data_IF_388574521403
#
_entry.id   IF_388574521403
#
_cell.length_a   1.000
_cell.length_b   1.000
_cell.length_c   1.000
_cell.angle_alpha   90.00
_cell.angle_beta   90.00
_cell.angle_gamma   90.00
#
_symmetry.space_group_name_H-M   'P 1'
#
loop_
_entity.id
_entity.type
_entity.pdbx_description
1 polymer ?
#
# COMPACT_ATOMS: atom_id res chain seq x y z
N UNK A 1 22.41 -14.55 10.30
CA UNK A 1 23.85 -13.51 10.86
C UNK A 1 24.01 -13.45 11.86
N UNK A 2 23.13 -13.82 12.20
CA UNK A 2 23.23 -14.15 13.84
C UNK A 2 23.13 -15.28 14.79
N UNK A 3 23.22 -16.55 13.84
CA UNK A 3 23.36 -17.77 14.54
C UNK A 3 22.70 -18.48 14.53
N UNK A 4 21.36 -17.93 14.45
CA UNK A 4 20.33 -18.80 13.97
C UNK A 4 19.84 -20.24 13.01
N UNK A 5 19.08 -20.84 13.37
CA UNK A 5 18.77 -21.94 11.92
C UNK A 5 17.54 -21.27 12.10
N UNK A 6 17.54 -20.91 10.78
CA UNK A 6 16.33 -20.23 9.80
C UNK A 6 15.27 -21.47 8.99
N UNK A 7 14.20 -21.60 8.83
CA UNK A 7 13.14 -22.30 8.24
C UNK A 7 12.08 -21.46 8.26
N UNK A 8 11.77 -20.57 6.98
CA UNK A 8 10.73 -20.13 6.32
C UNK A 8 10.09 -20.65 5.52
N UNK A 9 8.72 -21.17 6.18
CA UNK A 9 7.69 -21.99 5.98
C UNK A 9 6.75 -20.69 4.88
N UNK A 10 6.47 -21.37 3.44
CA UNK A 10 5.34 -20.49 2.76
C UNK A 10 4.18 -21.41 2.19
N UNK A 11 3.10 -20.79 2.41
CA UNK A 11 1.88 -21.79 2.14
C UNK A 11 1.61 -21.82 0.77
N UNK A 12 2.65 -20.25 -0.39
CA UNK A 12 2.35 -20.58 -1.83
C UNK A 12 3.16 -21.26 -2.22
N UNK A 13 3.55 -20.80 -3.62
CA UNK A 13 4.38 -21.56 -4.12
C UNK A 13 6.11 -20.54 -4.17
N UNK A 14 5.90 -19.23 -3.68
CA UNK A 14 7.07 -18.40 -3.79
C UNK A 14 6.72 -17.48 -2.36
N UNK A 15 7.47 -17.24 -1.28
CA UNK A 15 7.20 -16.04 -0.70
C UNK A 15 7.24 -14.44 -1.00
N UNK A 16 6.67 -13.52 -0.74
CA UNK A 16 6.06 -12.59 -0.55
C UNK A 16 4.75 -12.19 -0.50
N UNK A 17 3.59 -12.96 0.43
CA UNK A 17 2.23 -12.74 0.10
C UNK A 17 1.14 -12.00 -0.62
N UNK A 18 1.02 -10.62 -0.05
CA UNK A 18 0.26 -9.66 -1.64
C UNK A 18 0.87 -9.22 -1.70
N UNK A 19 2.53 -8.77 -1.77
CA UNK A 19 3.28 -8.27 -2.50
C UNK A 19 4.13 -8.99 -3.66
N UNK A 20 4.10 -10.28 -3.44
CA UNK A 20 4.41 -11.25 -4.50
C UNK A 20 3.32 -11.45 -6.21
N UNK A 21 3.95 -11.75 -6.95
CA UNK A 21 3.42 -11.75 -8.48
C UNK A 21 3.47 -13.08 -8.69
N UNK A 22 2.69 -13.53 -9.60
CA UNK A 22 2.85 -14.25 -11.10
C UNK A 22 3.13 -13.98 -12.26
N UNK A 23 3.04 -15.21 -13.38
CA UNK A 23 3.03 -15.44 -14.48
C UNK A 23 1.76 -15.31 -15.24
N UNK A 24 0.82 -14.48 -15.76
CA UNK A 24 -0.07 -14.92 -16.93
C UNK A 24 0.13 -15.87 -17.48
N UNK A 25 -0.82 -16.89 -18.00
CA UNK A 25 -0.71 -18.44 -19.20
C UNK A 25 0.33 -17.56 -19.90
N UNK A 26 0.38 -15.98 -20.67
CA UNK A 26 1.38 -15.97 -22.24
C UNK A 26 3.05 -15.30 -21.32
N UNK A 27 3.32 -16.08 -20.23
CA UNK A 27 4.37 -15.60 -19.54
C UNK A 27 4.12 -14.01 -19.27
N UNK A 28 4.02 -13.30 -19.04
CA UNK A 28 3.83 -12.05 -18.57
C UNK A 28 4.09 -12.06 -16.99
N UNK A 29 4.97 -11.28 -16.39
CA UNK A 29 4.91 -11.33 -14.96
C UNK A 29 3.67 -10.05 -14.22
N UNK A 30 3.05 -9.89 -13.51
CA UNK A 30 1.88 -9.48 -13.10
C UNK A 30 1.62 -9.36 -10.98
N UNK A 31 1.50 -8.40 -10.88
CA UNK A 31 1.19 -8.89 -9.18
C UNK A 31 -0.30 -7.53 -8.81
N UNK A 32 -0.48 -8.20 -7.60
CA UNK A 32 -1.77 -7.37 -7.12
C UNK A 32 -1.37 -6.14 -6.55
N UNK A 33 -1.45 -4.96 -7.56
CA UNK A 33 -1.04 -3.87 -7.60
C UNK A 33 0.26 -3.63 -7.60
N UNK A 34 0.55 -1.51 -7.71
CA UNK A 34 1.81 -1.53 -7.82
C UNK A 34 2.22 -0.92 -6.52
N UNK A 35 3.39 -1.18 -5.76
CA UNK A 35 3.81 -0.20 -4.48
C UNK A 35 5.17 0.45 -4.85
N UNK A 36 4.40 1.39 -4.14
CA UNK A 36 5.44 2.93 -3.69
C UNK A 36 6.68 2.59 -2.73
N UNK A 37 7.51 3.04 -2.62
CA UNK A 37 8.67 3.22 -2.08
C UNK A 37 9.35 4.47 -1.56
N UNK A 38 8.68 4.82 -0.55
CA UNK A 38 8.43 6.20 0.29
C UNK A 38 9.65 6.91 0.93
N UNK A 39 10.45 7.50 0.37
CA UNK A 39 11.70 8.08 0.86
C UNK A 39 11.71 8.13 2.37
N UNK A 40 10.89 7.57 3.33
CA UNK A 40 11.95 7.48 5.14
C UNK A 40 11.74 5.75 4.78
N UNK A 41 11.60 5.08 4.06
CA UNK A 41 11.28 3.42 3.88
C UNK A 41 13.06 3.13 4.10
N UNK A 42 13.51 3.82 4.92
CA UNK A 42 14.84 3.60 5.21
C UNK A 42 15.18 1.95 5.80
N UNK A 43 14.78 0.83 6.28
CA UNK A 43 14.99 -0.51 6.11
C UNK A 43 14.70 -1.23 4.70
N UNK A 44 13.90 -0.66 3.66
CA UNK A 44 14.30 -1.17 2.41
C UNK A 44 15.48 -0.90 2.06
N UNK A 45 15.46 -0.10 1.62
CA UNK A 45 16.77 1.18 0.92
C UNK A 45 17.78 -0.09 1.26
N UNK A 46 18.25 0.26 2.66
CA UNK A 46 19.11 -0.40 3.52
C UNK A 46 19.05 -2.30 2.83
N UNK A 47 18.19 -2.76 3.17
CA UNK A 47 17.86 -4.04 2.26
C UNK A 47 18.66 -4.28 1.04
N UNK A 48 18.04 -3.56 0.44
CA UNK A 48 18.09 -3.40 -1.10
C UNK A 48 19.81 -2.80 -1.20
N UNK A 49 20.41 -1.68 -0.83
CA UNK A 49 22.00 -1.79 -0.56
C UNK A 49 22.57 -2.78 -0.17
N UNK A 50 22.32 -3.64 0.70
CA UNK A 50 23.05 -5.03 1.23
C UNK A 50 22.95 -6.32 -0.35
N UNK A 51 21.44 -6.24 -0.64
CA UNK A 51 21.92 -7.09 -1.81
C UNK A 51 22.27 -6.86 -2.77
N UNK A 52 22.94 -5.55 -3.45
CA UNK A 52 23.65 -5.06 -4.33
C UNK A 52 22.89 -5.07 -5.27
N UNK A 53 21.67 -5.05 -5.13
CA UNK A 53 20.56 -4.90 -6.35
C UNK A 53 19.77 -3.21 -6.14
N UNK A 54 19.42 -2.67 -7.59
CA UNK A 54 18.84 -1.37 -7.94
C UNK A 54 17.43 -1.69 -8.41
N UNK A 55 16.71 -2.00 -7.62
CA UNK A 55 15.36 -2.40 -8.34
C UNK A 55 14.29 -1.09 -8.44
N UNK A 56 14.58 0.18 -7.91
CA UNK A 56 13.87 1.36 -8.13
C UNK A 56 13.97 2.35 -9.15
N UNK A 57 13.05 3.04 -9.88
CA UNK A 57 12.88 4.19 -10.11
C UNK A 57 13.67 5.46 -9.48
N UNK A 58 14.25 6.41 -10.41
CA UNK A 58 14.20 7.87 -9.77
C UNK A 58 13.18 8.06 -9.30
N UNK A 59 12.97 9.01 -7.94
CA UNK A 59 11.91 9.85 -7.26
C UNK A 59 11.07 10.37 -8.61
N UNK A 60 9.41 9.99 -8.59
CA UNK A 60 8.62 10.67 -9.78
C UNK A 60 7.78 11.86 -8.90
N UNK A 61 7.22 12.54 -10.04
CA UNK A 61 6.55 13.75 -9.77
C UNK A 61 4.86 12.55 -9.70
N UNK A 62 3.91 13.07 -9.00
CA UNK A 62 2.68 11.91 -9.05
C UNK A 62 1.26 13.55 -9.20
N UNK A 63 -0.08 12.64 -10.08
CA UNK A 63 -1.07 13.72 -10.29
C UNK A 63 -2.32 12.76 -9.25
N UNK A 64 -3.16 13.58 -8.94
CA UNK A 64 -4.70 13.64 -8.68
C UNK A 64 -5.51 13.91 -9.84
N UNK A 65 -6.60 13.16 -9.71
CA UNK A 65 -7.84 13.46 -10.90
C UNK A 65 -9.01 12.99 -10.25
N UNK A 66 -9.96 13.56 -10.65
CA UNK A 66 -11.30 14.27 -10.30
C UNK A 66 -12.21 13.63 -11.57
N UNK A 67 -13.58 13.05 -11.67
CA UNK A 67 -14.20 13.60 -13.01
C UNK A 67 -14.12 15.05 -13.62
N UNK A 68 -13.84 15.87 -13.12
CA UNK A 68 -13.45 17.55 -13.73
C UNK A 68 -12.42 17.72 -13.77
N UNK A 69 -11.47 16.27 -14.02
CA UNK A 69 -9.96 16.35 -14.43
C UNK A 69 -8.82 16.19 -13.84
N UNK A 70 -7.85 16.74 -14.14
CA UNK A 70 -6.43 17.46 -12.94
C UNK A 70 -6.71 18.43 -11.92
N UNK A 71 -7.10 17.78 -10.47
CA UNK A 71 -7.25 18.44 -9.26
C UNK A 71 -6.01 18.87 -9.01
N UNK A 72 -4.31 17.88 -8.83
CA UNK A 72 -3.46 18.29 -7.94
C UNK A 72 -2.15 17.81 -8.70
N UNK A 73 -1.32 18.31 -8.51
CA UNK A 73 0.51 17.73 -8.78
C UNK A 73 1.08 17.84 -7.89
N UNK A 74 2.19 17.42 -7.40
CA UNK A 74 2.89 17.06 -6.68
C UNK A 74 4.05 17.23 -6.98
N UNK A 75 4.81 17.56 -6.68
CA UNK A 75 6.72 17.94 -7.37
C UNK A 75 7.23 16.83 -6.27
N UNK A 76 8.45 16.54 -6.66
CA UNK A 76 9.85 15.86 -6.46
C UNK A 76 10.44 16.76 -5.08
N UNK A 77 9.68 16.96 -3.75
CA UNK A 77 10.10 17.64 -2.53
C UNK A 77 11.27 17.94 -1.99
N UNK A 78 12.30 16.98 -2.62
CA UNK A 78 14.06 17.16 -2.10
C UNK A 78 14.73 17.62 -3.10
N UNK A 79 14.09 18.32 -3.99
CA UNK A 79 14.71 18.99 -5.24
C UNK A 79 14.37 20.60 -4.78
N UNK A 80 13.20 20.82 -4.21
CA UNK A 80 12.80 22.31 -3.95
C UNK A 80 13.59 22.38 -2.15
N UNK A 81 14.03 23.91 -2.30
CA UNK A 81 14.05 24.54 -1.67
C UNK A 81 13.20 24.12 0.37
N UNK A 82 13.86 23.32 1.28
CA UNK A 82 13.88 23.02 2.30
C UNK A 82 12.92 24.36 3.56
N UNK A 83 12.07 24.10 3.58
CA UNK A 83 10.59 24.76 4.35
C UNK A 83 10.55 24.31 5.73
N UNK A 84 10.73 25.16 7.14
CA UNK A 84 10.11 24.46 8.33
C UNK A 84 8.85 23.52 7.88
N UNK A 85 8.90 22.26 8.61
CA UNK A 85 7.58 21.14 8.19
C UNK A 85 5.84 22.09 8.78
N UNK A 86 5.20 21.81 8.55
CA UNK A 86 5.44 20.90 7.47
C UNK A 86 4.71 22.16 6.05
N UNK A 87 5.35 23.15 6.02
CA UNK A 87 4.98 24.73 4.90
C UNK A 87 5.45 23.77 3.59
N UNK A 88 6.47 23.44 3.58
CA UNK A 88 6.90 22.60 2.37
C UNK A 88 5.93 21.72 1.22
N UNK A 89 5.44 20.59 2.34
CA UNK A 89 4.31 20.53 1.28
C UNK A 89 3.13 21.06 1.27
N UNK A 90 2.60 21.75 1.93
CA UNK A 90 1.22 22.84 1.82
C UNK A 90 1.65 23.59 0.74
N UNK A 91 2.96 24.22 0.13
CA UNK A 91 3.41 25.26 -0.63
C UNK A 91 3.61 24.75 -1.97
N UNK A 92 4.24 23.68 -1.93
CA UNK A 92 4.76 23.11 -3.21
C UNK A 92 3.68 22.40 -4.05
N UNK A 93 2.83 21.56 -2.83
CA UNK A 93 1.87 20.88 -3.42
C UNK A 93 0.67 21.66 -4.58
N UNK A 94 0.89 21.64 -5.96
CA UNK A 94 0.02 22.35 -6.42
C UNK A 94 -1.55 21.93 -6.78
N UNK A 95 -2.25 22.77 -5.78
CA UNK A 95 -3.93 22.57 -6.12
C UNK A 95 -4.49 23.39 -7.14
N UNK A 96 -5.77 22.71 -8.06
CA UNK A 96 -5.81 23.42 -9.47
C UNK A 96 -7.14 24.42 -8.80
N UNK A 97 -8.13 23.75 -8.14
CA UNK A 97 -9.51 24.09 -7.66
C UNK A 97 -9.95 24.35 -6.02
N UNK A 98 -8.85 23.59 -5.54
CA UNK A 98 -9.34 23.72 -3.82
C UNK A 98 -9.08 25.67 -3.03
N UNK A 99 -10.37 26.39 -3.00
CA UNK A 99 -9.79 27.67 -2.51
C UNK A 99 -9.01 27.50 -1.28
N UNK A 100 -8.48 28.93 -1.48
CA UNK A 100 -7.34 29.21 -0.05
C UNK A 100 -8.07 28.83 1.53
N UNK A 101 -9.03 29.64 1.14
CA UNK A 101 -10.53 29.67 1.90
C UNK A 101 -10.54 28.31 2.80
N UNK A 102 -10.74 26.97 2.07
CA UNK A 102 -10.74 25.97 2.22
C UNK A 102 -9.43 24.84 2.89
N UNK A 103 -8.68 25.57 2.40
CA UNK A 103 -7.32 24.67 2.78
C UNK A 103 -6.79 25.96 4.10
N UNK A 104 -6.96 26.92 4.68
CA UNK A 104 -7.15 27.24 5.90
C UNK A 104 -7.61 26.40 6.82
N UNK A 105 -8.96 25.76 6.70
CA UNK A 105 -9.52 25.05 7.68
C UNK A 105 -8.78 24.17 8.58
N UNK A 106 -8.05 23.69 7.54
CA UNK A 106 -7.08 22.67 8.30
C UNK A 106 -5.94 22.89 9.60
N UNK A 107 -6.05 24.53 9.45
CA UNK A 107 -4.97 24.80 10.42
C UNK A 107 -5.39 24.69 11.99
N UNK A 108 -6.92 24.46 12.32
CA UNK A 108 -6.73 23.82 14.21
C UNK A 108 -6.58 22.20 14.03
N UNK A 109 -6.74 21.83 13.05
CA UNK A 109 -6.23 20.56 13.15
C UNK A 109 -4.88 20.13 13.39
N UNK A 110 -3.69 21.07 13.32
CA UNK A 110 -2.36 21.43 13.71
C UNK A 110 -2.03 21.33 14.95
N UNK A 111 -3.42 21.29 15.95
CA UNK A 111 -3.27 20.86 17.43
C UNK A 111 -3.17 19.45 17.53
N UNK A 112 -4.16 18.97 16.64
CA UNK A 112 -4.27 17.42 17.03
C UNK A 112 -3.18 16.75 16.52
N UNK A 113 -2.25 17.13 15.19
CA UNK A 113 -0.98 16.52 14.51
C UNK A 113 0.22 17.15 16.37
N UNK A 114 0.16 17.90 16.75
CA UNK A 114 1.33 18.32 17.81
C UNK A 114 0.75 17.31 18.85
N UNK A 115 -0.11 17.06 19.18
CA UNK A 115 -0.71 16.68 20.58
C UNK A 115 -0.64 14.85 19.97
N UNK A 116 -0.61 14.54 18.71
CA UNK A 116 -0.53 13.11 18.56
C UNK A 116 1.08 13.12 18.39
N UNK A 117 1.54 12.80 19.47
CA UNK A 117 3.18 12.41 19.92
C UNK A 117 3.90 10.81 19.24
N UNK A 118 2.87 10.15 18.22
CA UNK A 118 2.96 9.23 18.00
C UNK A 118 3.05 8.10 19.30
N UNK A 119 3.16 8.15 20.21
CA UNK A 119 3.05 7.77 21.68
C UNK A 119 2.00 7.10 21.84
N UNK A 120 2.27 5.07 22.12
CA UNK A 120 1.32 4.31 22.55
C UNK A 120 0.24 5.01 23.31
N UNK A 121 0.42 5.90 24.18
CA UNK A 121 -0.85 7.08 24.79
C UNK A 121 -1.71 7.56 23.79
N UNK A 122 -1.23 7.97 23.05
CA UNK A 122 -1.31 9.05 21.90
C UNK A 122 -2.59 8.33 20.95
N UNK A 123 -1.50 6.68 20.38
CA UNK A 123 -2.01 6.06 19.62
C UNK A 123 -3.70 5.71 20.64
N UNK A 124 -3.59 5.03 21.52
CA UNK A 124 -5.14 4.93 22.91
C UNK A 124 -5.99 5.53 22.50
N UNK A 125 -5.40 7.06 22.89
CA UNK A 125 -6.55 8.31 22.75
C UNK A 125 -7.42 8.17 21.70
N UNK A 126 -6.40 8.55 20.22
CA UNK A 126 -7.17 8.34 19.36
C UNK A 126 -7.93 7.64 17.99
N UNK A 127 -7.56 6.30 18.56
CA UNK A 127 -8.34 4.99 18.47
C UNK A 127 -9.55 5.27 18.33
N UNK A 128 -10.63 5.86 19.82
CA UNK A 128 -11.66 5.22 19.45
C UNK A 128 -12.34 6.63 18.67
N UNK A 129 -11.96 7.10 17.91
CA UNK A 129 -12.48 8.30 17.14
C UNK A 129 -11.94 8.36 15.51
N UNK A 130 -13.34 8.25 14.85
CA UNK A 130 -13.06 8.30 13.31
C UNK A 130 -12.11 9.32 12.46
N UNK A 131 -11.61 8.90 11.84
CA UNK A 131 -10.77 9.92 11.34
C UNK A 131 -12.00 11.12 10.34
N UNK A 132 -13.20 10.78 10.10
CA UNK A 132 -13.90 11.94 9.75
C UNK A 132 -14.97 12.75 10.47
N UNK A 133 -14.66 12.14 11.68
CA UNK A 133 -15.16 12.85 13.39
C UNK A 133 -14.18 13.68 13.71
N UNK A 134 -12.67 13.35 13.70
CA UNK A 134 -11.72 14.07 13.79
C UNK A 134 -11.49 15.39 13.09
N UNK A 135 -11.89 14.89 11.72
CA UNK A 135 -11.88 16.33 10.91
C UNK A 135 -13.18 17.67 11.30
N UNK A 136 -14.03 16.97 11.57
CA UNK A 136 -15.41 17.77 11.68
C UNK A 136 -14.83 18.35 12.83
N UNK A 137 -14.63 18.04 13.59
CA UNK A 137 -14.13 17.98 15.22
C UNK A 137 -13.25 19.25 15.22
N UNK A 138 -12.05 19.50 14.31
CA UNK A 138 -11.09 20.55 14.18
C UNK A 138 -11.74 21.48 13.25
N UNK A 139 -12.95 21.77 12.61
CA UNK A 139 -13.49 22.72 11.85
C UNK A 139 -13.29 22.34 9.98
N UNK A 140 -12.36 20.93 10.13
CA UNK A 140 -11.78 20.95 8.36
C UNK A 140 -13.38 21.24 7.55
N UNK A 141 -13.13 22.27 6.62
CA UNK A 141 -14.13 22.29 5.74
C UNK A 141 -14.47 20.76 4.96
N UNK A 142 -16.07 21.00 4.78
CA UNK A 142 -16.44 19.34 3.49
C UNK A 142 -15.45 19.43 2.13
N UNK A 143 -15.34 20.52 1.59
CA UNK A 143 -14.85 20.38 0.46
C UNK A 143 -13.22 20.20 0.45
N UNK A 144 -12.69 20.60 1.42
CA UNK A 144 -10.90 20.13 1.68
C UNK A 144 -10.59 18.54 2.43
N UNK A 145 -12.12 18.36 3.19
CA UNK A 145 -11.93 16.63 2.82
C UNK A 145 -12.22 16.18 2.10
N UNK A 146 -14.03 16.13 1.06
CA UNK A 146 -13.48 15.36 0.22
C UNK A 146 -12.75 15.41 -0.90
N UNK A 147 -12.14 16.71 -1.34
CA UNK A 147 -10.73 16.72 -2.58
C UNK A 147 -9.54 16.28 -2.30
N UNK A 148 -9.30 16.65 -0.53
CA UNK A 148 -7.53 16.45 0.31
C UNK A 148 -7.98 15.08 0.88
N UNK A 149 -7.93 15.23 1.67
CA UNK A 149 -8.14 14.07 2.92
C UNK A 149 -8.35 13.08 2.73
N UNK A 150 -10.04 12.33 2.35
CA UNK A 150 -10.42 11.44 1.83
C UNK A 150 -10.15 10.84 0.79
N UNK A 151 -9.92 11.21 -0.23
CA UNK A 151 -8.50 10.49 -1.52
C UNK A 151 -7.47 9.92 -0.91
N UNK A 152 -6.79 10.76 0.10
CA UNK A 152 -5.84 10.32 0.57
C UNK A 152 -5.50 9.29 1.73
N UNK A 153 -6.99 9.03 2.64
CA UNK A 153 -7.50 8.09 3.26
C UNK A 153 -7.69 6.49 2.30
N UNK A 154 -8.42 6.80 1.27
CA UNK A 154 -8.73 6.13 0.58
C UNK A 154 -7.39 5.21 -0.40
N UNK A 155 -6.43 6.32 -1.04
CA UNK A 155 -5.48 5.45 -1.62
C UNK A 155 -4.14 5.09 -0.14
N UNK A 156 -4.30 5.80 0.62
CA UNK A 156 -2.93 5.72 1.81
C UNK A 156 -3.34 4.52 2.69
N UNK A 157 -4.82 4.53 3.35
CA UNK A 157 -5.24 3.94 4.32
C UNK A 157 -6.21 2.43 3.79
N UNK A 158 -6.42 2.50 2.49
CA UNK A 158 -7.26 1.65 1.90
C UNK A 158 -9.19 1.78 2.07
N UNK A 159 -9.68 2.88 3.03
CA UNK A 159 -10.72 2.82 3.60
C UNK A 159 -11.00 4.44 4.00
N UNK A 160 -12.70 4.78 3.68
CA UNK A 160 -13.27 5.75 3.80
C UNK A 160 -13.09 6.09 5.21
N UNK A 161 -13.19 7.29 5.58
CA UNK A 161 -12.65 8.11 6.86
C UNK A 161 -13.24 7.90 7.91
N UNK A 162 -15.10 7.39 7.88
CA UNK A 162 -15.61 6.67 8.75
C UNK A 162 -15.05 5.63 8.94
N UNK A 163 -14.13 4.62 7.98
CA UNK A 163 -13.87 3.35 8.65
C UNK A 163 -11.98 3.40 9.44
N UNK A 164 -11.47 4.30 9.47
CA UNK A 164 -10.46 4.50 9.57
C UNK A 164 -10.24 5.11 11.00
N UNK A 165 -9.40 4.50 11.97
CA UNK A 165 -9.52 5.45 13.08
C UNK A 165 -8.68 6.98 13.25
N UNK A 166 -8.91 7.53 13.92
CA UNK A 166 -8.38 9.15 14.04
C UNK A 166 -6.66 8.77 14.25
N UNK A 167 -6.03 8.01 14.87
CA UNK A 167 -4.95 7.34 15.53
C UNK A 167 -3.96 7.03 13.96
N UNK A 168 -4.76 6.18 13.37
CA UNK A 168 -4.44 5.86 12.02
C UNK A 168 -4.04 7.17 10.57
N UNK A 169 -4.99 7.91 11.18
CA UNK A 169 -4.88 8.78 9.99
C UNK A 169 -3.66 9.73 10.33
N UNK A 170 -3.67 10.06 11.99
CA UNK A 170 -2.43 11.00 12.13
C UNK A 170 -1.17 10.69 12.07
N UNK A 171 -1.10 9.18 12.58
CA UNK A 171 0.27 8.49 12.23
C UNK A 171 0.34 8.76 10.83
N UNK A 172 -0.02 8.30 9.70
CA UNK A 172 -0.12 8.69 8.01
C UNK A 172 0.26 9.91 8.06
N UNK A 173 -0.21 10.59 8.53
CA UNK A 173 -0.11 12.19 8.01
C UNK A 173 1.18 12.76 8.91
N UNK A 174 1.58 12.10 10.01
CA UNK A 174 2.70 12.54 10.96
C UNK A 174 4.03 12.05 9.86
N UNK A 175 3.39 10.87 9.62
CA UNK A 175 4.80 9.51 8.57
C UNK A 175 5.33 10.54 7.54
N UNK A 176 4.08 10.75 6.71
CA UNK A 176 4.72 10.99 5.30
C UNK A 176 4.53 12.57 4.91
N UNK A 177 3.91 12.99 5.38
CA UNK A 177 3.40 14.84 5.63
C UNK A 177 4.50 16.02 6.33
N UNK A 178 4.09 15.44 7.79
CA UNK A 178 4.15 16.14 8.79
C UNK A 178 5.90 16.55 8.91
N UNK A 179 6.16 15.07 8.96
CA UNK A 179 7.85 15.16 9.85
C UNK A 179 8.94 15.59 8.49
N UNK A 180 9.10 15.59 7.64
CA UNK A 180 10.02 15.96 6.81
C UNK A 180 9.37 16.37 5.59
N UNK A 181 10.09 17.21 4.47
CA UNK A 181 9.61 17.79 3.83
C UNK A 181 9.39 16.88 2.25
N UNK A 182 10.63 15.77 2.09
CA UNK A 182 10.65 14.73 1.33
C UNK A 182 10.05 13.58 1.51
N UNK A 183 9.88 12.91 3.03
CA UNK A 183 9.26 11.80 3.03
C UNK A 183 7.73 11.34 1.96
N UNK A 184 6.92 12.68 1.28
CA UNK A 184 5.90 12.35 0.60
C UNK A 184 6.62 11.72 -0.94
N UNK A 185 7.84 12.04 -1.03
CA UNK A 185 8.59 11.39 -2.05
C UNK A 185 8.61 9.93 -2.16
N UNK A 186 8.61 9.53 -3.52
CA UNK A 186 8.30 7.89 -3.82
C UNK A 186 8.87 7.87 -5.34
N UNK A 187 9.37 6.40 -4.56
CA UNK A 187 10.33 5.37 -6.06
C UNK A 187 9.51 4.21 -6.22
N UNK A 188 9.38 3.83 -7.20
CA UNK A 188 8.73 2.64 -7.90
C UNK A 188 9.20 1.82 -8.03
N UNK A 189 9.22 0.27 -8.07
CA UNK A 189 9.56 -0.90 -8.55
C UNK A 189 9.74 -0.59 -10.05
N UNK A 190 11.38 -1.29 -10.71
CA UNK A 190 11.51 -1.03 -12.14
C UNK A 190 10.85 -1.89 -12.99
N UNK A 191 9.87 -3.24 -12.14
CA UNK A 191 9.39 -4.65 -12.84
C UNK A 191 8.94 -4.92 -11.03
N UNK A 192 8.21 -6.24 -11.72
CA UNK A 192 7.44 -6.66 -9.98
C UNK A 192 8.47 -6.73 -8.81
N UNK A 193 7.97 -6.56 -8.11
CA UNK A 193 8.45 -6.59 -6.44
C UNK A 193 9.02 -7.76 -6.34
N UNK A 194 8.40 -8.83 -6.73
CA UNK A 194 8.60 -10.77 -6.78
C UNK A 194 9.82 -10.77 -6.97
N UNK A 195 10.14 -10.32 -8.71
CA UNK A 195 11.27 -10.39 -9.15
C UNK A 195 12.55 -9.74 -8.78
N UNK A 196 12.07 -8.08 -8.73
CA UNK A 196 13.28 -7.62 -8.12
C UNK A 196 14.37 -7.24 -6.81
N UNK A 197 13.00 -7.85 -5.87
CA UNK A 197 13.86 -8.07 -4.55
C UNK A 197 13.35 -9.14 -3.79
N UNK A 198 12.16 -9.71 -3.90
CA UNK A 198 11.82 -10.81 -2.91
C UNK A 198 12.71 -12.15 -3.49
N UNK A 199 13.05 -11.76 -5.15
CA UNK A 199 13.99 -13.51 -5.41
C UNK A 199 15.35 -12.95 -4.93
N UNK A 200 15.66 -11.85 -5.25
CA UNK A 200 17.53 -11.76 -4.52
C UNK A 200 17.46 -11.80 -3.54
N UNK A 201 16.22 -11.47 -2.46
CA UNK A 201 16.21 -12.04 -1.16
C UNK A 201 16.42 -13.40 -0.72
N UNK A 202 15.91 -13.63 -1.31
CA UNK A 202 15.34 -15.17 -0.90
C UNK A 202 16.59 -16.57 -1.20
N UNK A 203 17.25 -16.03 -2.12
CA UNK A 203 19.21 -15.92 -3.14
C UNK A 203 19.58 -16.11 -2.02
N UNK A 204 19.62 -14.68 -0.95
CA UNK A 204 20.61 -14.52 -0.33
C UNK A 204 20.71 -15.04 1.39
N UNK A 205 19.27 -15.13 1.43
CA UNK A 205 19.36 -16.40 2.95
C UNK A 205 19.17 -17.47 2.30
N UNK A 206 19.09 -18.07 1.35
CA UNK A 206 19.29 -19.58 0.98
C UNK A 206 20.88 -19.70 1.12
N UNK A 207 21.69 -19.09 0.18
CA UNK A 207 23.00 -18.88 0.40
C UNK A 207 23.66 -18.90 1.90
N UNK A 208 22.78 -18.21 2.82
CA UNK A 208 23.76 -17.93 4.43
C UNK A 208 22.90 -18.95 5.25
N UNK A 209 22.00 -19.98 4.47
CA UNK A 209 21.85 -21.60 5.26
C UNK A 209 20.96 -21.28 5.68
N UNK A 210 19.80 -20.58 5.57
CA UNK A 210 18.47 -20.96 5.29
C UNK A 210 17.65 -21.62 4.78
N UNK A 211 16.75 -22.39 5.30
CA UNK A 211 15.50 -23.41 4.39
C UNK A 211 14.01 -22.53 4.24
N UNK A 212 14.30 -22.26 2.69
CA UNK A 212 12.81 -21.26 2.25
C UNK A 212 12.15 -22.91 1.87
N UNK A 213 10.83 -23.07 2.13
CA UNK A 213 9.99 -24.09 1.88
C UNK A 213 8.77 -23.53 1.00
N UNK A 214 8.47 -23.75 -0.11
CA UNK A 214 6.93 -23.51 -0.68
C UNK A 214 6.24 -24.50 -0.26
N UNK A 215 4.93 -24.55 -0.47
CA UNK A 215 3.62 -25.10 -0.28
C UNK A 215 3.90 -25.85 1.10
N UNK A 216 4.24 -25.12 2.21
CA UNK A 216 3.92 -25.91 3.35
C UNK A 216 3.22 -24.57 4.31
N UNK A 217 1.89 -24.82 4.14
CA UNK A 217 0.75 -23.69 4.87
C UNK A 217 0.74 -24.59 6.45
N UNK A 218 1.09 -23.79 7.21
CA UNK A 218 0.83 -23.79 8.84
C UNK A 218 -0.56 -23.76 9.06
N UNK A 219 -1.21 -24.85 10.02
CA UNK A 219 -2.45 -25.01 9.95
C UNK A 219 -2.19 -24.61 11.72
N UNK A 220 -1.35 -25.48 12.16
CA UNK A 220 -1.19 -25.34 13.98
C UNK A 220 0.21 -25.02 14.66
N UNK A 221 -0.16 -24.45 15.95
CA UNK A 221 1.18 -23.99 16.67
C UNK A 221 0.60 -25.81 17.63
N UNK A 222 2.19 -26.18 18.03
CA UNK A 222 2.84 -27.33 19.48
C UNK A 222 3.35 -26.38 20.09
N UNK A 223 2.29 -26.82 21.39
CA UNK A 223 2.95 -25.90 22.26
C UNK A 223 3.33 -27.04 23.43
N UNK A 224 4.26 -26.59 24.01
CA UNK A 224 4.05 -27.95 25.84
C UNK A 224 4.40 -26.80 27.19
N UNK A 225 3.32 -26.63 27.24
CA UNK A 225 2.56 -25.10 28.24
C UNK A 225 2.52 -23.95 27.83
N UNK A 226 3.90 -22.88 28.16
CA UNK A 226 3.87 -21.90 27.94
C UNK A 226 5.36 -21.78 26.50
N UNK A 227 5.80 -23.00 26.59
CA UNK A 227 6.57 -23.11 25.15
C UNK A 227 6.26 -23.59 24.43
N UNK A 228 6.65 -23.20 22.99
CA UNK A 228 6.84 -23.26 21.96
C UNK A 228 7.71 -24.47 21.40
N UNK A 229 6.94 -25.02 20.39
CA UNK A 229 7.92 -26.51 20.21
C UNK A 229 7.96 -26.34 18.96
N UNK A 230 6.98 -26.30 18.05
CA UNK A 230 6.97 -26.36 16.26
C UNK A 230 5.79 -26.01 15.75
N UNK A 231 5.29 -26.32 14.99
CA UNK A 231 4.42 -26.40 13.90
C UNK A 231 3.91 -27.43 12.84
N UNK A 232 2.48 -27.10 12.49
CA UNK A 232 2.04 -28.13 11.78
C UNK A 232 1.78 -27.80 10.54
N UNK A 233 2.22 -28.84 9.75
CA UNK A 233 1.84 -28.48 7.88
C UNK A 233 1.42 -29.47 7.63
N UNK A 234 0.14 -29.68 7.43
CA UNK A 234 -0.71 -30.83 6.86
C UNK A 234 -0.13 -32.02 7.82
N UNK A 235 0.37 -33.07 7.12
CA UNK A 235 0.85 -34.61 7.84
C UNK A 235 2.44 -34.38 8.38
N UNK A 236 3.00 -32.61 8.27
CA UNK A 236 4.65 -32.68 8.39
C UNK A 236 4.55 -31.46 9.56
N UNK A 237 5.63 -31.88 10.68
CA UNK A 237 5.91 -31.16 11.87
C UNK A 237 7.27 -30.71 11.92
N UNK A 238 7.59 -29.49 11.94
CA UNK A 238 8.50 -28.70 12.12
C UNK A 238 8.78 -28.23 13.71
N UNK A 239 9.79 -28.83 14.04
CA UNK A 239 10.20 -28.04 15.44
C UNK A 239 11.03 -26.92 15.91
N UNK A 240 10.93 -25.88 16.24
CA UNK A 240 11.06 -24.48 16.49
C UNK A 240 10.93 -24.47 18.12
N UNK A 241 12.27 -23.60 18.41
CA UNK A 241 12.66 -22.85 19.53
C UNK A 241 11.55 -21.71 19.76
N UNK A 242 11.56 -21.06 18.86
CA UNK A 242 10.75 -19.91 18.58
C UNK A 242 9.93 -19.83 16.85
N UNK A 243 8.45 -19.32 17.17
CA UNK A 243 7.88 -19.62 15.50
C UNK A 243 7.51 -17.65 15.63
N UNK A 244 7.97 -16.61 14.65
CA UNK A 244 7.28 -15.92 14.04
C UNK A 244 5.95 -15.80 12.97
N UNK A 245 4.97 -15.65 12.91
CA UNK A 245 3.94 -15.42 12.39
C UNK A 245 4.13 -14.37 11.57
N UNK A 246 4.28 -14.47 10.21
CA UNK A 246 4.27 -12.95 9.24
C UNK A 246 2.88 -13.50 7.82
N UNK A 247 2.05 -14.22 8.82
CA UNK A 247 0.89 -14.10 7.55
C UNK A 247 -0.20 -12.72 7.95
N UNK A 248 -0.75 -13.37 6.63
CA UNK A 248 -1.85 -11.70 6.77
C UNK A 248 -2.78 -12.48 7.76
N UNK A 249 -3.91 -10.99 8.11
CA UNK A 249 -5.10 -11.13 9.17
C UNK A 249 -5.80 -12.24 8.89
N UNK A 250 -6.15 -12.45 7.46
CA UNK A 250 -7.28 -13.97 7.09
C UNK A 250 -6.35 -15.11 7.32
N UNK A 251 -5.36 -15.32 6.76
CA UNK A 251 -4.87 -16.85 7.32
C UNK A 251 -4.87 -16.93 9.23
N UNK A 252 -4.37 -15.56 9.88
CA UNK A 252 -3.65 -15.72 11.02
C UNK A 252 -5.09 -15.64 11.59
N UNK A 253 -5.90 -15.71 11.02
CA UNK A 253 -7.55 -15.88 11.77
C UNK A 253 -8.16 -17.43 11.44
N UNK A 254 -7.36 -17.94 10.67
CA UNK A 254 -7.84 -19.03 9.98
C UNK A 254 -6.46 -20.43 11.38
N UNK A 255 -5.57 -20.01 10.90
CA UNK A 255 -4.51 -20.66 12.39
C UNK A 255 -5.12 -20.59 13.32
N UNK A 256 -5.48 -18.93 14.28
CA UNK A 256 -6.25 -19.21 15.42
C UNK A 256 -7.39 -20.27 15.24
N UNK A 257 -8.21 -20.23 14.65
CA UNK A 257 -9.10 -20.57 14.66
C UNK A 257 -9.13 -22.64 14.54
N UNK A 258 -8.11 -22.79 14.14
CA UNK A 258 -7.94 -24.57 13.98
C UNK A 258 -7.09 -24.91 15.68
N UNK A 259 -6.20 -23.54 16.18
CA UNK A 259 -5.21 -24.03 16.86
C UNK A 259 -6.04 -24.17 18.65
N UNK A 260 -5.78 -25.06 18.96
CA UNK A 260 -6.66 -24.63 20.50
C UNK A 260 -5.62 -23.87 21.52
N UNK A 261 -4.42 -24.66 21.35
CA UNK A 261 -3.13 -23.13 21.96
C UNK A 261 -3.51 -21.77 21.74
N UNK A 262 -3.57 -21.11 20.93
CA UNK A 262 -3.60 -20.01 20.35
C UNK A 262 -4.98 -19.43 20.63
N UNK A 263 -6.29 -20.52 20.77
CA UNK A 263 -7.57 -20.00 21.52
C UNK A 263 -7.79 -19.61 22.83
N UNK A 264 -6.96 -19.86 23.46
CA UNK A 264 -6.85 -19.54 24.89
C UNK A 264 -5.71 -18.26 25.16
N UNK A 265 -5.41 -17.92 24.60
CA UNK A 265 -4.52 -16.68 24.16
C UNK A 265 -5.31 -15.13 24.53
N UNK A 266 -5.47 -14.42 24.95
CA UNK A 266 -6.12 -13.21 24.95
C UNK A 266 -5.64 -12.10 23.56
N UNK A 267 -4.38 -12.16 23.11
CA UNK A 267 -4.04 -11.98 22.33
C UNK A 267 -4.07 -12.09 20.62
N UNK A 268 -4.08 -12.95 20.55
CA UNK A 268 -4.71 -13.62 19.53
C UNK A 268 -6.33 -14.04 19.16
N UNK A 269 -7.29 -14.36 20.55
CA UNK A 269 -8.23 -14.01 19.85
C UNK A 269 -8.85 -12.61 19.56
N UNK A 270 -7.69 -11.28 19.96
CA UNK A 270 -8.48 -10.58 19.78
C UNK A 270 -8.43 -10.11 18.22
N UNK A 271 -7.61 -10.69 17.57
CA UNK A 271 -7.17 -10.97 15.47
C UNK A 271 -8.69 -11.15 15.29
N UNK A 272 -9.52 -11.79 16.16
CA UNK A 272 -10.69 -11.72 15.17
C UNK A 272 -11.41 -10.77 14.83
N UNK A 273 -11.26 -9.19 15.55
CA UNK A 273 -12.04 -8.02 15.70
C UNK A 273 -11.39 -7.16 14.74
N UNK A 274 -10.05 -7.89 14.40
CA UNK A 274 -9.04 -6.99 13.16
C UNK A 274 -10.50 -7.44 11.31
N UNK A 275 -10.17 -6.41 10.72
CA UNK A 275 -10.49 -6.82 9.40
C UNK A 275 -9.55 -6.54 8.03
N UNK A 276 -9.64 -6.98 6.97
CA UNK A 276 -8.80 -6.96 5.93
C UNK A 276 -9.81 -6.43 4.61
N UNK A 277 -9.48 -5.40 4.12
CA UNK A 277 -10.09 -4.52 2.95
C UNK A 277 -9.48 -5.27 1.91
N UNK A 278 -10.42 -5.65 0.79
CA UNK A 278 -10.34 -5.98 -0.37
C UNK A 278 -9.92 -4.51 -1.56
N UNK A 279 -8.85 -5.16 -2.35
CA UNK A 279 -8.07 -4.52 -3.73
C UNK A 279 -8.69 -5.12 -4.81
N UNK A 280 -9.00 -4.43 -5.93
CA UNK A 280 -8.92 -5.30 -7.26
C UNK A 280 -7.65 -4.30 -8.03
N UNK A 281 -7.22 -5.24 -8.43
CA UNK A 281 -6.01 -4.54 -9.66
C UNK A 281 -6.20 -5.38 -10.70
N UNK A 282 -6.13 -4.78 -11.90
CA UNK A 282 -6.11 -4.95 -13.18
C UNK A 282 -5.49 -4.12 -14.01
N UNK A 283 -4.93 -4.58 -14.93
CA UNK A 283 -3.44 -4.31 -16.21
C UNK A 283 -4.42 -4.90 -17.38
N UNK A 284 -4.23 -3.92 -17.89
CA UNK A 284 -4.43 -3.55 -19.67
C UNK A 284 -3.31 -3.22 -20.63
N UNK A 285 -3.26 -3.44 -21.67
CA UNK A 285 -2.61 -3.34 -23.18
C UNK A 285 -3.46 -2.47 -23.95
N UNK A 286 -2.97 -1.27 -24.04
CA UNK A 286 -3.72 -0.75 -25.20
C UNK A 286 -2.39 -0.82 -26.37
N UNK A 287 -3.16 -0.40 -27.68
CA UNK A 287 -2.50 -0.65 -28.68
C UNK A 287 -1.83 0.05 -29.77
N UNK A 288 -2.11 1.32 -28.67
CA UNK A 288 -1.13 2.45 -29.16
C UNK A 288 -0.39 3.11 -28.03
N UNK A 289 0.17 4.27 -28.18
CA UNK A 289 0.60 5.05 -27.19
C UNK A 289 -0.05 6.12 -26.50
N UNK A 290 -0.19 6.15 -25.74
CA UNK A 290 -1.35 7.47 -24.85
C UNK A 290 -0.37 8.26 -24.25
N UNK A 291 0.01 9.52 -23.99
CA UNK A 291 0.05 10.39 -23.21
C UNK A 291 -0.10 10.41 -22.12
N UNK A 292 0.15 10.10 -21.15
CA UNK A 292 0.64 10.26 -19.35
C UNK A 292 1.54 11.14 -18.87
N UNK A 293 0.81 11.97 -18.45
CA UNK A 293 1.88 13.34 -17.58
C UNK A 293 2.96 12.92 -16.56
N UNK A 294 2.22 12.50 -15.94
CA UNK A 294 2.60 11.51 -14.74
C UNK A 294 2.57 9.84 -14.49
N UNK A 295 3.68 9.56 -14.40
CA UNK A 295 3.61 7.87 -14.31
C UNK A 295 2.63 7.48 -12.89
N UNK A 296 2.89 8.17 -11.60
CA UNK A 296 1.92 7.73 -11.09
C UNK A 296 0.04 8.65 -10.75
N UNK A 297 -1.00 8.05 -10.39
CA UNK A 297 -1.84 9.24 -10.42
C UNK A 297 -2.93 8.48 -9.43
N UNK A 298 -3.49 9.40 -8.46
CA UNK A 298 -4.71 8.90 -7.62
C UNK A 298 -6.03 9.61 -7.78
N UNK A 299 -6.59 8.91 -7.89
CA UNK A 299 -8.48 9.36 -8.27
C UNK A 299 -9.19 9.40 -7.00
N UNK A 300 -10.19 10.35 -7.38
CA UNK A 300 -11.59 10.47 -6.39
C UNK A 300 -12.46 11.19 -7.04
N UNK A 301 -13.47 10.77 -6.10
CA UNK A 301 -14.91 11.52 -6.78
C UNK A 301 -15.51 11.22 -7.63
N UNK A 302 -15.08 9.33 -8.17
CA UNK A 302 -15.93 8.64 -9.52
C UNK A 302 -16.68 8.21 -8.77
N UNK A 303 -16.61 7.50 -7.51
CA UNK A 303 -17.79 7.13 -6.60
C UNK A 303 -17.59 7.18 -5.26
N UNK A 304 -18.20 7.23 -4.20
CA UNK A 304 -18.44 7.45 -2.58
C UNK A 304 -17.47 7.20 -1.85
N UNK A 305 -17.45 5.17 -2.36
CA UNK A 305 -16.69 4.61 -0.89
C UNK A 305 -15.11 3.76 -1.31
N UNK A 306 -15.08 4.41 -2.97
CA UNK A 306 -13.81 3.74 -3.57
C UNK A 306 -12.82 4.42 -3.90
N UNK A 307 -11.69 4.48 -3.74
CA UNK A 307 -10.30 4.85 -3.89
C UNK A 307 -10.08 4.55 -4.64
N UNK A 308 -9.11 5.33 -5.97
CA UNK A 308 -8.25 4.22 -7.18
C UNK A 308 -7.11 5.07 -7.94
N UNK A 309 -5.92 4.42 -8.07
CA UNK A 309 -4.89 5.11 -8.87
C UNK A 309 -4.31 4.15 -10.49
N UNK A 310 -4.05 5.06 -11.16
CA UNK A 310 -3.54 4.20 -12.68
C UNK A 310 -1.71 4.68 -12.45
N UNK A 311 -1.19 3.78 -13.03
CA UNK A 311 0.06 3.61 -13.24
C UNK A 311 0.60 3.26 -14.51
N UNK A 312 1.42 4.92 -15.30
CA UNK A 312 2.04 4.57 -16.47
C UNK A 312 3.07 3.53 -16.72
N UNK A 313 2.94 2.11 -16.75
CA UNK A 313 4.10 1.21 -16.40
C UNK A 313 5.24 1.12 -17.71
N UNK A 314 4.80 1.75 -18.87
CA UNK A 314 5.76 2.34 -19.78
C UNK A 314 6.99 3.18 -19.64
N UNK A 315 6.28 3.69 -18.37
CA UNK A 315 7.39 4.86 -17.42
C UNK A 315 8.36 4.13 -16.33
N UNK A 316 7.26 2.98 -16.08
CA UNK A 316 7.54 2.40 -14.12
C UNK A 316 8.80 1.56 -14.61
N UNK A 317 7.99 0.35 -15.09
CA UNK A 317 8.75 -0.76 -15.62
C UNK A 317 9.36 -1.16 -16.68
N UNK A 318 10.54 -1.72 -16.50
CA UNK A 318 12.02 -1.91 -18.02
C UNK A 318 11.19 -2.28 -18.96
N UNK A 319 10.87 -3.85 -18.36
CA UNK A 319 9.94 -4.81 -19.59
C UNK A 319 8.98 -4.00 -20.46
N UNK A 320 8.08 -2.66 -20.28
CA UNK A 320 7.19 -1.69 -21.01
C UNK A 320 7.71 -1.03 -21.67
N UNK A 321 9.19 -0.54 -21.61
CA UNK A 321 9.72 0.47 -22.21
C UNK A 321 9.48 0.36 -23.75
N UNK A 322 10.09 0.01 -24.37
CA UNK A 322 9.80 -0.79 -25.72
C UNK A 322 8.33 -1.42 -26.37
N UNK A 323 7.22 -1.66 -24.65
CA UNK A 323 5.88 -2.01 -25.61
C UNK A 323 5.47 -0.77 -26.66
N UNK A 324 4.76 -1.32 -27.76
CA UNK A 324 4.50 -0.32 -28.80
C UNK A 324 3.11 0.35 -28.70
N UNK A 325 2.69 -0.23 -27.64
CA UNK A 325 1.50 0.60 -27.08
C UNK A 325 1.41 0.97 -25.48
N UNK A 326 0.58 1.39 -25.08
CA UNK A 326 0.40 1.41 -23.57
C UNK A 326 0.25 0.60 -22.21
N UNK A 327 0.85 0.33 -21.74
CA UNK A 327 0.37 -0.53 -20.50
C UNK A 327 -0.18 0.22 -19.32
N UNK A 328 -1.10 -0.47 -18.49
CA UNK A 328 -1.20 0.96 -17.51
C UNK A 328 -2.13 -0.40 -16.30
N UNK A 329 -1.36 0.35 -14.94
CA UNK A 329 -1.84 -0.79 -14.23
C UNK A 329 -3.06 0.50 -13.43
N UNK A 330 -4.35 -0.24 -12.90
CA UNK A 330 -5.71 0.07 -12.39
C UNK A 330 -5.63 -0.56 -10.79
N UNK A 331 -5.17 -0.24 -9.75
CA UNK A 331 -5.82 -0.31 -8.44
C UNK A 331 -7.46 0.01 -8.08
N UNK A 332 -7.87 -0.40 -7.24
CA UNK A 332 -9.18 0.02 -6.85
C UNK A 332 -9.05 -0.52 -5.37
N UNK A 333 -8.96 0.60 -4.15
CA UNK A 333 -9.09 0.42 -3.10
C UNK A 333 -10.70 -0.11 -2.55
N UNK A 334 -10.47 -0.80 -1.40
CA UNK A 334 -12.09 -0.87 -0.88
C UNK A 334 -12.84 -1.12 -2.15
N UNK A 335 -12.57 -2.57 -2.95
CA UNK A 335 -13.24 -2.46 -3.82
C UNK A 335 -14.27 -3.72 -3.77
N UNK A 336 -14.65 -3.78 -2.90
CA UNK A 336 -15.78 -5.05 -2.43
C UNK A 336 -17.09 -5.35 -3.27
N UNK A 337 -17.44 -4.02 -3.93
CA UNK A 337 -18.66 -3.66 -4.47
C UNK A 337 -18.30 -4.19 -6.34
N UNK A 338 -17.15 -3.85 -6.32
CA UNK A 338 -16.51 -4.58 -7.94
C UNK A 338 -16.20 -6.00 -7.88
N UNK A 339 -15.97 -6.57 -6.74
CA UNK A 339 -15.58 -8.14 -6.78
C UNK A 339 -16.32 -9.06 -7.51
N UNK A 340 -17.56 -8.64 -7.30
CA UNK A 340 -19.03 -9.67 -7.76
C UNK A 340 -19.29 -9.54 -9.63
N UNK A 341 -18.31 -8.18 -10.52
CA UNK A 341 -18.37 -7.70 -11.66
C UNK A 341 -17.79 -9.20 -12.42
N UNK A 342 -18.17 -8.74 -13.46
CA UNK A 342 -17.51 -9.69 -14.68
C UNK A 342 -16.11 -8.88 -15.35
N UNK A 343 -15.45 -9.54 -15.97
CA UNK A 343 -14.13 -8.87 -16.12
C UNK A 343 -14.43 -8.02 -17.35
N UNK A 344 -15.43 -8.38 -18.21
CA UNK A 344 -16.01 -7.42 -19.20
C UNK A 344 -16.46 -6.00 -18.24
N UNK A 345 -17.24 -6.11 -17.91
CA UNK A 345 -18.05 -5.31 -16.71
C UNK A 345 -16.79 -4.50 -15.88
N UNK A 346 -15.53 -5.27 -15.25
CA UNK A 346 -14.46 -4.38 -14.90
C UNK A 346 -14.01 -3.63 -16.58
N UNK A 347 -13.59 -4.26 -17.39
CA UNK A 347 -13.08 -3.62 -18.42
C UNK A 347 -13.37 -2.07 -19.07
N UNK A 348 -14.70 -2.01 -19.20
CA UNK A 348 -15.65 -1.34 -19.56
C UNK A 348 -15.39 0.17 -18.17
N UNK A 349 -15.78 -0.56 -17.17
CA UNK A 349 -15.76 0.12 -15.89
C UNK A 349 -14.32 1.49 -15.83
N UNK A 350 -12.96 0.31 -16.07
CA UNK A 350 -11.48 0.94 -15.85
C UNK A 350 -11.40 2.11 -17.19
N UNK A 351 -12.13 1.55 -18.48
CA UNK A 351 -11.88 2.22 -19.78
C UNK A 351 -12.87 3.61 -19.49
N UNK A 352 -13.60 3.83 -18.87
CA UNK A 352 -14.24 4.90 -18.38
C UNK A 352 -13.98 5.82 -17.74
N UNK A 353 -13.48 4.97 -16.80
CA UNK A 353 -12.76 5.89 -15.83
C UNK A 353 -11.49 6.51 -16.57
N UNK A 354 -10.74 5.74 -16.70
CA UNK A 354 -9.14 6.29 -17.16
C UNK A 354 -9.33 7.38 -18.67
N UNK A 355 -10.78 7.31 -19.43
CA UNK A 355 -11.03 8.24 -20.14
C UNK A 355 -11.73 9.38 -19.77
N UNK A 356 -12.15 9.47 -18.58
CA UNK A 356 -12.47 10.76 -17.85
C UNK A 356 -11.35 11.48 -17.53
N UNK A 357 -10.05 10.84 -17.21
CA UNK A 357 -8.83 11.53 -16.68
C UNK A 357 -8.33 11.85 -17.87
N UNK A 358 -7.83 11.08 -18.75
CA UNK A 358 -7.24 11.54 -19.93
C UNK A 358 -8.00 10.46 -21.17
N UNK A 359 -8.99 12.01 -22.03
CA UNK A 359 -9.91 11.54 -22.77
C UNK A 359 -8.73 10.91 -24.36
N UNK A 360 -7.73 10.55 -24.60
CA UNK A 360 -7.02 9.54 -25.66
C UNK A 360 -7.17 8.37 -25.24
N UNK A 361 -7.57 7.97 -23.99
CA UNK A 361 -8.10 6.39 -23.63
C UNK A 361 -9.29 6.18 -24.32
N UNK A 362 -10.22 7.09 -24.79
CA UNK A 362 -11.19 6.70 -25.63
C UNK A 362 -10.61 5.91 -26.94
N UNK A 363 -9.87 6.35 -27.90
CA UNK A 363 -9.68 5.52 -29.05
C UNK A 363 -9.06 4.35 -29.09
N UNK A 364 -8.38 4.14 -27.61
CA UNK A 364 -6.49 3.10 -27.67
C UNK A 364 -7.67 1.62 -27.20
#
# INVERSE_FOLDING_TARGET
>A
KQGYAVTLLEAGAHPGGLVAGWQTEKGRSVEAGIHGFWYPYNNIFALTDELGIQPFTPYTRSSQYSPAGLEVESPIFQDLPKLPSPLGTFIYTQFQRLPLIDRLSALPLLYAVVDFDNSDAAWRRYDYVTARELFKQFGVSARLYKEAFEPMLLVGLFAPGEQCSAAATLGMLYYFILAHQPDFDVVWCRGTVGEQIFRPWVDNITKSGAKVLANKRVTDLITDGNQVKGVVCGDEVFDADAVIFSVGITGMKKIVSSSESLQHREEFRNLRNLNAIDVLATRLWFDRKINIPRPSNACFGFDDTTGWTFFDLNALHDEYKDEPGTVVEVDFYHANQFLPLSNEEIIDLVQRYLTTCIPEFAIA
#
